data_IF_685288102737
#
_entry.id   IF_685288102737
#
_cell.length_a   1.000
_cell.length_b   1.000
_cell.length_c   1.000
_cell.angle_alpha   90.00
_cell.angle_beta   90.00
_cell.angle_gamma   90.00
#
_symmetry.space_group_name_H-M   'P 1'
#
loop_
_entity.id
_entity.type
_entity.pdbx_description
1 polymer ?
#
# COMPACT_ATOMS: atom_id res chain seq x y z
N UNK A 1 29.04 -49.68 -22.14
CA UNK A 1 28.16 -50.39 -21.43
C UNK A 1 27.00 -49.43 -21.63
N UNK A 2 25.71 -49.34 -22.13
CA UNK A 2 24.14 -48.55 -22.26
C UNK A 2 23.19 -49.29 -21.81
N UNK A 3 22.69 -48.47 -20.44
CA UNK A 3 21.21 -49.05 -19.82
C UNK A 3 20.58 -48.04 -19.59
N UNK A 4 19.34 -47.94 -19.96
CA UNK A 4 18.27 -47.18 -19.84
C UNK A 4 17.29 -47.52 -18.75
N UNK A 5 17.20 -46.84 -17.84
CA UNK A 5 15.53 -46.75 -17.45
C UNK A 5 14.83 -45.72 -17.13
N UNK A 6 13.97 -45.80 -18.18
CA UNK A 6 12.67 -45.32 -18.31
C UNK A 6 11.72 -45.06 -17.45
N UNK A 7 11.54 -44.02 -16.30
CA UNK A 7 10.63 -44.04 -15.52
C UNK A 7 9.14 -43.48 -16.14
N UNK A 8 8.51 -43.95 -16.48
CA UNK A 8 7.09 -43.36 -16.95
C UNK A 8 6.37 -44.07 -15.60
N UNK A 9 5.55 -42.55 -15.07
CA UNK A 9 4.52 -42.29 -14.41
C UNK A 9 3.13 -41.62 -14.72
N UNK A 10 2.35 -42.31 -15.32
CA UNK A 10 0.82 -41.68 -15.61
C UNK A 10 0.12 -40.93 -14.73
N UNK A 11 -0.62 -39.71 -15.71
CA UNK A 11 -1.38 -38.99 -14.66
C UNK A 11 -2.33 -39.48 -13.48
N UNK A 12 -2.28 -38.06 -13.37
CA UNK A 12 -3.14 -37.96 -12.15
C UNK A 12 -3.49 -36.60 -11.98
N UNK A 13 -4.66 -36.37 -12.35
CA UNK A 13 -5.54 -34.87 -12.50
C UNK A 13 -5.75 -34.74 -11.02
N UNK A 14 -5.26 -33.40 -10.57
CA UNK A 14 -5.49 -32.69 -9.39
C UNK A 14 -6.71 -31.44 -9.15
N UNK A 15 -7.88 -31.72 -9.71
CA UNK A 15 -9.00 -32.02 -9.15
C UNK A 15 -8.81 -29.47 -9.36
N UNK A 16 -9.31 -29.51 -9.85
CA UNK A 16 -10.37 -27.58 -9.62
C UNK A 16 -10.63 -27.93 -8.25
N UNK A 17 -10.57 -27.21 -7.70
CA UNK A 17 -11.70 -26.97 -6.57
C UNK A 17 -10.89 -25.88 -5.36
N UNK A 18 -11.19 -24.58 -6.26
CA UNK A 18 -12.21 -23.50 -5.32
C UNK A 18 -11.25 -22.97 -3.90
N UNK A 19 -10.59 -21.73 -4.16
CA UNK A 19 -10.68 -20.95 -2.88
C UNK A 19 -10.74 -19.40 -3.28
N UNK A 20 -11.79 -18.78 -2.97
CA UNK A 20 -12.31 -17.41 -3.49
C UNK A 20 -12.11 -17.10 -2.22
N UNK A 21 -10.28 -16.59 -2.14
CA UNK A 21 -9.93 -15.42 -0.72
C UNK A 21 -10.87 -14.08 -0.98
N UNK A 22 -11.97 -14.24 -1.18
CA UNK A 22 -12.96 -12.49 -0.91
C UNK A 22 -12.33 -11.93 0.31
N UNK A 23 -11.10 -11.65 0.46
CA UNK A 23 -10.27 -10.62 1.73
C UNK A 23 -10.72 -9.26 1.11
N UNK A 24 -12.24 -8.47 1.47
CA UNK A 24 -12.26 -7.29 1.36
C UNK A 24 -10.95 -6.32 2.14
N UNK A 25 -10.34 -5.59 1.24
CA UNK A 25 -10.16 -4.25 2.10
C UNK A 25 -10.73 -2.85 1.56
N UNK A 26 -11.80 -3.02 1.23
CA UNK A 26 -12.83 -2.12 1.69
C UNK A 26 -13.67 -1.40 2.83
N UNK A 27 -12.73 -0.20 3.02
CA UNK A 27 -13.03 0.16 4.55
C UNK A 27 -11.60 0.60 5.18
N UNK A 28 -10.99 1.76 5.04
CA UNK A 28 -10.70 2.63 6.33
C UNK A 28 -9.69 3.76 6.18
N UNK A 29 -10.83 5.07 5.69
CA UNK A 29 -10.34 6.19 5.58
C UNK A 29 -9.33 6.34 6.19
N UNK A 30 -8.30 7.08 5.27
CA UNK A 30 -6.83 7.48 5.79
C UNK A 30 -5.63 7.56 4.90
N UNK A 31 -5.66 7.33 3.59
CA UNK A 31 -4.87 7.90 2.43
C UNK A 31 -5.48 8.61 1.46
N UNK A 32 -5.53 9.89 1.27
CA UNK A 32 -6.29 10.41 -0.24
C UNK A 32 -5.43 10.49 -0.59
N UNK A 33 -6.37 9.25 -1.81
CA UNK A 33 -5.08 8.53 -3.17
C UNK A 33 -5.58 9.81 -4.01
N UNK A 34 -4.98 10.53 -4.69
CA UNK A 34 -4.49 11.22 -5.95
C UNK A 34 -5.65 11.10 -6.47
N UNK A 35 -6.83 11.82 -7.10
CA UNK A 35 -7.51 11.36 -8.16
C UNK A 35 -7.52 10.85 -9.87
N UNK A 36 -5.88 11.38 -9.97
CA UNK A 36 -6.05 10.98 -11.02
C UNK A 36 -4.86 9.75 -10.90
N UNK A 37 -4.58 9.08 -9.99
CA UNK A 37 -4.09 7.85 -9.60
C UNK A 37 -4.28 6.79 -9.30
N UNK A 38 -6.33 6.94 -8.96
CA UNK A 38 -7.25 6.13 -8.96
C UNK A 38 -7.41 4.80 -9.39
N UNK A 39 -7.74 5.33 -10.95
CA UNK A 39 -7.97 4.70 -12.01
C UNK A 39 -6.78 3.28 -12.47
N UNK A 40 -5.77 3.74 -12.08
CA UNK A 40 -4.16 3.11 -11.80
C UNK A 40 -4.03 2.16 -10.81
N UNK A 41 -4.22 2.47 -9.74
CA UNK A 41 -4.62 1.90 -8.41
C UNK A 41 -5.86 0.42 -8.58
N UNK A 42 -7.13 1.41 -9.00
CA UNK A 42 -7.97 0.05 -9.24
C UNK A 42 -7.76 -0.48 -10.58
N UNK A 43 -6.67 -0.86 -11.22
CA UNK A 43 -6.66 -1.41 -12.68
C UNK A 43 -6.15 -2.85 -12.32
N UNK A 44 -6.67 -3.62 -13.10
CA UNK A 44 -6.56 -5.46 -13.19
C UNK A 44 -4.96 -5.38 -13.43
N UNK A 45 -4.52 -4.23 -14.16
CA UNK A 45 -2.58 -4.39 -14.48
C UNK A 45 -2.06 -4.32 -13.53
N UNK A 46 -2.04 -3.60 -12.47
CA UNK A 46 -1.90 -2.82 -10.88
C UNK A 46 -2.09 -4.19 -10.09
N UNK A 47 -3.19 -4.91 -9.94
CA UNK A 47 -3.30 -5.67 -8.87
C UNK A 47 -2.18 -6.76 -9.36
N UNK A 48 -2.80 -7.46 -10.44
CA UNK A 48 -1.99 -8.68 -11.27
C UNK A 48 -0.31 -8.56 -11.03
N UNK A 49 0.26 -7.09 -11.01
CA UNK A 49 1.49 -6.63 -11.47
C UNK A 49 1.97 -6.79 -9.45
N UNK A 50 1.02 -6.02 -9.12
CA UNK A 50 1.58 -6.47 -7.57
C UNK A 50 1.64 -7.73 -7.11
N UNK A 51 0.61 -8.22 -7.09
CA UNK A 51 0.59 -9.97 -6.49
C UNK A 51 1.68 -10.99 -7.08
N UNK A 52 2.28 -11.10 -8.22
CA UNK A 52 3.07 -11.20 -9.40
C UNK A 52 4.16 -11.17 -8.23
N UNK A 53 4.65 -9.41 -8.11
CA UNK A 53 5.95 -9.05 -7.65
C UNK A 53 5.64 -9.48 -6.27
N UNK A 54 4.92 -9.30 -5.25
CA UNK A 54 5.17 -9.81 -4.17
C UNK A 54 5.24 -11.39 -3.55
N UNK A 55 4.40 -11.89 -4.62
CA UNK A 55 4.78 -13.61 -4.62
C UNK A 55 6.04 -13.92 -5.23
N UNK A 56 6.98 -13.39 -6.19
CA UNK A 56 7.96 -13.38 -6.37
C UNK A 56 9.34 -13.07 -5.25
N UNK A 57 8.63 -12.44 -4.06
CA UNK A 57 9.29 -11.99 -2.79
C UNK A 57 8.80 -12.83 -1.92
N UNK A 58 8.26 -14.00 -1.98
CA UNK A 58 7.76 -14.87 -0.81
C UNK A 58 6.83 -14.16 0.13
N UNK A 59 6.16 -12.84 -0.71
CA UNK A 59 5.65 -11.88 0.85
C UNK A 59 6.60 -11.46 1.99
N UNK A 60 8.13 -11.27 1.71
CA UNK A 60 8.69 -11.15 3.08
C UNK A 60 9.23 -9.53 2.61
N UNK A 61 9.21 -8.60 3.67
CA UNK A 61 9.88 -7.25 3.71
C UNK A 61 11.46 -7.47 3.10
N UNK A 62 11.20 -6.54 2.30
CA UNK A 62 12.91 -6.55 1.74
C UNK A 62 13.92 -5.31 2.98
N UNK A 63 13.26 -5.08 3.35
CA UNK A 63 14.04 -4.10 4.96
C UNK A 63 14.37 -4.58 6.03
N UNK A 64 13.04 -5.44 6.35
CA UNK A 64 13.37 -5.55 7.69
C UNK A 64 13.29 -7.48 8.34
N UNK A 65 12.66 -7.88 6.91
CA UNK A 65 12.71 -9.56 7.20
C UNK A 65 14.10 -9.78 7.11
N UNK A 66 14.24 -10.91 8.12
CA UNK A 66 15.73 -11.78 8.24
C UNK A 66 15.30 -13.45 8.52
N UNK A 67 16.02 -13.64 8.26
CA UNK A 67 16.26 -15.74 8.27
C UNK A 67 15.40 -15.64 10.03
N UNK A 68 15.91 -15.11 10.74
CA UNK A 68 15.25 -15.38 12.17
C UNK A 68 14.09 -14.44 12.73
N UNK A 69 13.80 -13.91 11.76
CA UNK A 69 12.27 -12.77 12.27
C UNK A 69 11.73 -12.64 10.52
N UNK A 70 10.96 -13.48 10.22
CA UNK A 70 10.41 -12.84 8.72
C UNK A 70 9.18 -12.13 8.93
N UNK A 71 9.21 -11.19 8.44
CA UNK A 71 7.90 -10.28 8.38
C UNK A 71 7.66 -9.74 6.84
N UNK A 72 6.23 -10.38 7.18
CA UNK A 72 5.36 -10.19 5.90
C UNK A 72 5.27 -8.50 5.38
N UNK A 73 5.91 -9.22 4.12
CA UNK A 73 5.09 -7.75 3.07
C UNK A 73 3.58 -7.39 2.14
N UNK A 74 3.34 -6.55 2.89
CA UNK A 74 1.45 -6.49 2.24
C UNK A 74 1.55 -5.21 1.01
N UNK A 75 2.53 -4.58 1.50
CA UNK A 75 2.75 -3.38 -0.01
C UNK A 75 3.49 -3.52 -0.80
N UNK A 76 3.36 -3.22 -2.30
CA UNK A 76 4.36 -3.17 -3.17
C UNK A 76 4.35 -1.86 -2.84
N UNK A 77 5.56 -0.78 -3.09
CA UNK A 77 5.88 0.10 -2.48
C UNK A 77 6.72 0.60 -3.68
N UNK A 78 6.00 2.00 -4.93
CA UNK A 78 7.06 2.50 -5.63
C UNK A 78 8.43 3.54 -5.15
N UNK A 79 9.33 2.65 -5.34
CA UNK A 79 10.37 3.53 -5.26
C UNK A 79 10.81 5.11 -5.91
N UNK A 80 10.38 5.27 -6.95
CA UNK A 80 10.12 6.59 -8.04
C UNK A 80 8.44 6.59 -7.59
N UNK A 81 8.26 8.13 -6.85
CA UNK A 81 6.84 8.65 -6.65
C UNK A 81 5.87 8.45 -7.94
N UNK A 82 4.88 8.18 -8.60
CA UNK A 82 3.92 8.19 -9.37
C UNK A 82 3.94 9.69 -9.31
N UNK A 83 3.59 10.29 -10.50
CA UNK A 83 3.23 11.83 -10.54
C UNK A 83 1.88 11.56 -11.66
N UNK A 84 1.39 12.26 -12.51
CA UNK A 84 0.40 12.17 -13.14
C UNK A 84 0.73 12.40 -14.80
N UNK A 85 1.79 12.04 -14.71
CA UNK A 85 3.00 12.34 -16.11
C UNK A 85 3.39 10.79 -16.14
N UNK A 86 3.56 10.22 -15.39
CA UNK A 86 4.59 8.87 -14.87
C UNK A 86 3.49 7.47 -15.07
N UNK A 87 2.08 7.55 -14.40
CA UNK A 87 1.27 7.13 -14.17
C UNK A 87 0.75 5.73 -15.51
N UNK A 88 0.98 6.22 -16.37
CA UNK A 88 -0.16 6.00 -17.68
C UNK A 88 1.31 5.07 -18.15
N UNK A 89 2.89 5.27 -18.15
CA UNK A 89 3.49 4.41 -18.47
C UNK A 89 4.02 3.51 -17.86
N UNK A 90 3.56 1.63 -18.50
CA UNK A 90 3.90 1.09 -17.68
C UNK A 90 5.22 0.76 -17.31
N UNK A 91 6.33 0.87 -18.25
CA UNK A 91 7.89 1.04 -17.71
C UNK A 91 8.32 1.33 -16.51
N UNK A 92 7.28 2.20 -15.92
CA UNK A 92 7.36 3.29 -14.64
C UNK A 92 6.74 2.58 -13.73
N UNK A 93 5.46 2.49 -13.73
CA UNK A 93 4.16 2.50 -12.98
C UNK A 93 4.23 0.64 -12.60
N UNK A 94 4.18 0.15 -13.58
CA UNK A 94 4.38 -1.68 -13.11
C UNK A 94 5.74 -2.29 -12.96
N UNK A 95 7.30 -1.35 -13.44
CA UNK A 95 8.25 -1.38 -13.46
C UNK A 95 8.53 -2.66 -12.38
N UNK A 96 9.05 -3.79 -12.51
CA UNK A 96 9.57 -4.64 -11.00
C UNK A 96 10.86 -3.63 -10.27
N UNK A 97 11.99 -3.54 -10.75
CA UNK A 97 12.78 -2.52 -10.47
C UNK A 97 12.42 -1.58 -9.93
N UNK A 98 11.46 -0.26 -9.91
CA UNK A 98 10.97 0.39 -9.56
C UNK A 98 9.90 0.06 -8.08
N UNK A 99 9.62 -1.03 -7.78
CA UNK A 99 9.24 -1.67 -6.89
C UNK A 99 9.81 -2.05 -5.82
N UNK A 100 9.31 -2.51 -4.22
CA UNK A 100 9.93 -2.81 -3.32
C UNK A 100 8.72 -3.29 -2.19
N UNK A 101 9.05 -4.70 -1.92
CA UNK A 101 7.95 -5.35 -0.98
C UNK A 101 8.00 -4.80 0.52
N UNK A 102 7.12 -3.95 0.99
CA UNK A 102 7.27 -3.88 1.94
C UNK A 102 6.45 -3.92 3.34
N UNK A 103 6.11 -4.33 4.60
CA UNK A 103 5.37 -4.20 5.27
C UNK A 103 4.80 -2.57 5.63
N UNK A 104 3.64 -2.96 6.31
CA UNK A 104 3.19 -1.83 6.86
C UNK A 104 4.21 -0.62 7.33
N UNK A 105 5.09 -1.37 8.57
CA UNK A 105 5.50 -0.12 9.58
C UNK A 105 6.46 0.44 8.67
N UNK A 106 7.40 -0.35 7.58
CA UNK A 106 8.31 -0.02 6.89
C UNK A 106 7.91 0.91 5.91
N UNK A 107 6.70 0.91 5.38
CA UNK A 107 5.90 1.64 4.38
C UNK A 107 5.20 3.24 5.09
N UNK A 108 4.86 3.10 6.62
CA UNK A 108 4.29 3.91 7.45
C UNK A 108 5.93 5.15 7.60
N UNK A 109 6.71 4.17 7.96
CA UNK A 109 8.19 5.22 8.14
C UNK A 109 8.74 5.41 6.18
N UNK A 110 8.55 5.14 5.94
CA UNK A 110 8.83 6.18 4.13
C UNK A 110 7.98 7.50 4.51
N UNK A 111 6.82 6.94 4.32
CA UNK A 111 5.79 8.57 4.06
C UNK A 111 5.23 9.41 5.03
N UNK A 112 5.30 8.53 6.29
CA UNK A 112 5.64 9.48 7.67
C UNK A 112 6.67 9.66 8.30
N UNK A 113 6.89 10.54 8.01
CA UNK A 113 8.25 11.36 8.37
C UNK A 113 8.15 12.08 8.96
N UNK A 114 6.55 12.78 9.01
CA UNK A 114 5.76 14.27 9.86
C UNK A 114 5.07 13.46 10.36
N UNK A 115 5.84 13.33 11.93
CA UNK A 115 5.22 13.50 13.58
C UNK A 115 3.43 13.69 13.04
N UNK A 116 2.61 12.68 13.74
CA UNK A 116 1.36 13.11 13.51
C UNK A 116 1.63 13.88 14.62
N UNK A 117 0.65 15.51 14.26
CA UNK A 117 0.54 16.75 15.01
C UNK A 117 -0.31 16.11 16.02
N UNK A 118 0.27 16.00 17.27
CA UNK A 118 -0.56 15.49 18.96
C UNK A 118 -1.57 16.52 18.76
N UNK A 119 -3.01 16.04 18.49
CA UNK A 119 -4.23 16.62 18.73
C UNK A 119 -4.84 17.12 19.95
N UNK A 120 -4.40 16.30 20.85
CA UNK A 120 -4.07 16.73 22.21
C UNK A 120 -3.28 16.58 23.34
N UNK A 121 -2.63 17.29 24.28
CA UNK A 121 -1.76 17.06 25.14
C UNK A 121 -2.06 16.94 26.53
N UNK A 122 -1.88 16.28 27.51
CA UNK A 122 -2.39 16.50 29.01
C UNK A 122 -1.56 17.26 30.06
N UNK A 123 -1.95 17.98 30.80
CA UNK A 123 -0.88 18.56 31.98
C UNK A 123 -0.78 17.48 32.82
N UNK A 124 0.07 18.38 33.45
CA UNK A 124 0.64 17.33 35.16
C UNK A 124 -0.55 16.88 36.15
N UNK A 125 -1.37 17.44 35.90
CA UNK A 125 -2.98 17.44 36.30
C UNK A 125 -3.96 16.37 36.00
N UNK A 126 -3.58 16.26 34.66
CA UNK A 126 -4.80 15.19 33.65
C UNK A 126 -5.96 15.96 32.71
N UNK A 127 -5.51 17.12 32.93
CA UNK A 127 -6.24 17.76 31.65
C UNK A 127 -6.09 17.88 30.64
N UNK A 128 -6.51 17.61 29.56
CA UNK A 128 -6.53 18.05 27.77
C UNK A 128 -5.77 19.63 27.72
N UNK A 129 -4.97 19.62 26.92
CA UNK A 129 -4.70 20.49 26.47
C UNK A 129 -4.88 20.57 24.69
N UNK A 130 -5.13 21.28 24.59
CA UNK A 130 -5.76 20.78 22.59
C UNK A 130 -4.67 21.90 22.18
N UNK A 131 -4.32 21.87 20.90
CA UNK A 131 -3.35 22.58 19.98
C UNK A 131 -4.10 23.64 19.74
N UNK A 132 -3.66 25.28 19.82
CA UNK A 132 -4.19 26.34 18.63
C UNK A 132 -5.00 25.99 17.56
N UNK A 133 -6.46 25.90 17.71
CA UNK A 133 -6.90 26.36 16.76
C UNK A 133 -7.00 27.36 15.95
N UNK A 134 -5.99 27.27 14.76
CA UNK A 134 -5.88 28.35 13.91
C UNK A 134 -7.44 28.66 13.18
N UNK A 135 -8.22 29.49 13.48
CA UNK A 135 -9.18 30.24 13.08
C UNK A 135 -9.09 31.11 12.08
N UNK A 136 -8.76 31.03 10.77
CA UNK A 136 -8.62 31.98 9.94
C UNK A 136 -9.85 32.97 9.53
N UNK A 137 -9.86 34.36 10.21
CA UNK A 137 -11.36 34.37 10.39
C UNK A 137 -11.10 35.09 9.25
N UNK A 138 -12.51 34.67 7.95
CA UNK A 138 -12.38 35.64 7.10
C UNK A 138 -12.67 37.24 7.37
N UNK A 139 -12.21 38.31 7.32
CA UNK A 139 -12.94 39.31 7.40
C UNK A 139 -13.56 39.64 6.14
N UNK A 140 -15.07 40.29 6.34
CA UNK A 140 -15.22 40.69 5.15
C UNK A 140 -16.72 39.94 4.47
N UNK A 141 -17.52 39.78 5.41
CA UNK A 141 -18.90 39.20 4.94
C UNK A 141 -19.20 40.21 5.25
N UNK A 142 -19.93 41.12 4.08
CA UNK A 142 -21.32 42.33 4.26
C UNK A 142 -22.27 41.22 5.01
N UNK A 143 -23.60 41.95 5.53
CA UNK A 143 -24.59 42.11 5.78
C UNK A 143 -25.15 41.86 4.96
N UNK A 144 -25.84 40.79 4.44
CA UNK A 144 -27.64 40.46 3.36
C UNK A 144 -28.90 41.30 3.69
N UNK A 145 -29.28 42.40 3.73
CA UNK A 145 -30.38 43.00 4.37
C UNK A 145 -31.15 41.51 4.08
N UNK A 146 -32.15 41.35 4.92
CA UNK A 146 -33.86 40.85 4.56
C UNK A 146 -34.66 41.80 4.23
N UNK A 147 -35.39 41.62 2.92
CA UNK A 147 -36.35 42.31 3.20
C UNK A 147 -37.63 41.12 2.26
#
# INVERSE_FOLDING_TARGET
>A
MNFYAKRKRTNSAFSEQSGRALLLCAGKEGASMKPWAEQFYNSEAWRSCRDAFLQSKGYLCERCSTPHNPVAAKIAHHKTYLTKQNVNDPYIALSWDNLEALCQDCHNKEHHKSKRKKRYSFDENGNVILPPIRREFREGGTPRAGG
#
